data_IF_892981215793
#
_entry.id   IF_892981215793
#
_cell.length_a   1.000
_cell.length_b   1.000
_cell.length_c   1.000
_cell.angle_alpha   90.00
_cell.angle_beta   90.00
_cell.angle_gamma   90.00
#
_symmetry.space_group_name_H-M   'P 1'
#
loop_
_entity.id
_entity.type
_entity.pdbx_description
1 polymer ?
#
# COMPACT_ATOMS: atom_id res chain seq x y z
N UNK A 1 63.66 0.59 -30.36
CA UNK A 1 64.02 0.17 -29.29
C UNK A 1 63.78 1.08 -28.28
N UNK A 2 62.28 0.46 -28.03
CA UNK A 2 61.79 -0.08 -26.39
C UNK A 2 61.57 0.18 -25.12
N UNK A 3 60.57 0.60 -24.60
CA UNK A 3 59.98 0.04 -23.95
C UNK A 3 60.20 0.17 -22.36
N UNK A 4 59.18 1.41 -21.96
CA UNK A 4 58.73 0.79 -20.24
C UNK A 4 57.38 1.15 -20.42
N UNK A 5 56.17 0.94 -20.34
CA UNK A 5 54.67 1.36 -19.63
C UNK A 5 54.65 1.22 -18.03
N UNK A 6 54.76 2.58 -17.70
CA UNK A 6 54.00 1.75 -15.92
C UNK A 6 52.84 2.01 -15.75
N UNK A 7 51.71 1.04 -16.44
CA UNK A 7 50.84 0.45 -15.32
C UNK A 7 50.27 -0.04 -14.16
N UNK A 8 50.21 1.71 -13.40
CA UNK A 8 49.53 1.28 -11.88
C UNK A 8 48.20 0.60 -12.25
N UNK A 9 48.47 -1.10 -11.24
CA UNK A 9 47.29 -1.47 -11.39
C UNK A 9 46.45 -1.19 -9.80
N UNK A 10 45.28 -0.62 -10.24
CA UNK A 10 44.67 -0.19 -8.61
C UNK A 10 43.87 -1.52 -8.52
N UNK A 11 44.49 -2.52 -7.71
CA UNK A 11 43.64 -3.85 -6.94
C UNK A 11 42.79 -3.26 -6.26
N UNK A 12 41.32 -3.26 -6.65
CA UNK A 12 40.12 -2.65 -5.83
C UNK A 12 39.87 -4.22 -5.10
N UNK A 13 40.30 -4.26 -3.93
CA UNK A 13 39.81 -5.56 -2.77
C UNK A 13 38.27 -5.30 -2.55
N UNK A 14 37.41 -6.15 -3.16
CA UNK A 14 36.46 -6.67 -3.23
C UNK A 14 36.45 -7.26 -2.49
N UNK A 15 35.64 -6.73 -1.28
CA UNK A 15 35.74 -7.33 0.55
C UNK A 15 34.86 -7.97 0.02
N UNK A 16 34.60 -9.26 -0.05
CA UNK A 16 33.16 -10.66 -0.39
C UNK A 16 32.38 -10.49 1.40
N UNK A 17 31.56 -10.76 0.88
CA UNK A 17 30.28 -10.66 2.07
C UNK A 17 30.82 -12.27 3.25
N UNK A 18 30.84 -11.21 3.92
CA UNK A 18 30.23 -12.87 5.34
C UNK A 18 29.15 -12.14 6.05
N UNK A 19 28.17 -12.33 5.68
CA UNK A 19 26.86 -12.47 6.86
C UNK A 19 26.35 -14.01 6.19
N UNK A 20 27.05 -15.18 7.61
CA UNK A 20 26.32 -15.89 7.46
C UNK A 20 25.23 -16.18 8.09
N UNK A 21 24.12 -16.22 6.26
CA UNK A 21 22.66 -16.49 6.82
C UNK A 21 22.42 -18.25 6.36
N UNK A 22 21.68 -18.55 7.82
CA UNK A 22 20.86 -20.10 7.68
C UNK A 22 20.20 -19.97 6.19
N UNK A 23 20.51 -20.70 5.45
CA UNK A 23 19.99 -20.36 3.94
C UNK A 23 18.72 -20.54 3.69
N UNK A 24 18.16 -19.69 4.12
CA UNK A 24 16.71 -19.70 3.93
C UNK A 24 15.83 -18.54 3.20
N UNK A 25 16.93 -18.10 2.44
CA UNK A 25 16.58 -16.57 1.87
C UNK A 25 15.96 -16.60 0.68
N UNK A 26 15.27 -15.48 -0.23
CA UNK A 26 14.63 -15.84 -1.77
C UNK A 26 15.91 -16.08 -2.45
N UNK A 27 15.90 -16.64 -3.41
CA UNK A 27 16.93 -16.92 -4.98
C UNK A 27 16.25 -17.59 -5.95
N UNK A 28 15.18 -15.98 -6.47
CA UNK A 28 14.64 -16.22 -7.67
C UNK A 28 15.32 -16.77 -8.42
N UNK A 29 14.79 -17.56 -9.93
CA UNK A 29 15.65 -17.33 -11.30
C UNK A 29 15.91 -15.88 -12.12
N UNK A 30 16.45 -15.66 -13.00
CA UNK A 30 17.02 -14.26 -13.34
C UNK A 30 15.76 -13.89 -14.18
N UNK A 31 15.54 -15.32 -14.69
CA UNK A 31 14.58 -15.36 -16.35
C UNK A 31 13.30 -16.30 -15.59
N UNK A 32 12.73 -16.25 -14.36
CA UNK A 32 11.79 -16.36 -13.68
C UNK A 32 10.34 -15.41 -13.54
N UNK A 33 9.19 -15.85 -13.93
CA UNK A 33 8.14 -15.34 -14.30
C UNK A 33 7.90 -14.26 -12.88
N UNK A 34 7.37 -13.01 -13.32
CA UNK A 34 7.46 -12.16 -12.89
C UNK A 34 6.23 -11.55 -12.62
N UNK A 35 5.65 -10.37 -11.33
CA UNK A 35 4.48 -9.62 -11.54
C UNK A 35 5.26 -8.52 -11.11
N UNK A 36 5.15 -7.53 -12.59
CA UNK A 36 4.91 -6.01 -12.46
C UNK A 36 4.15 -4.94 -12.03
N UNK A 37 4.07 -4.65 -10.69
CA UNK A 37 3.54 -4.00 -10.70
C UNK A 37 4.27 -1.99 -10.82
N UNK A 38 3.14 -1.64 -11.31
CA UNK A 38 2.87 -0.54 -11.61
C UNK A 38 1.98 1.06 -10.93
N UNK A 39 2.49 1.53 -10.33
CA UNK A 39 1.98 2.76 -9.47
C UNK A 39 2.19 4.16 -10.01
N UNK A 40 1.16 4.44 -10.49
CA UNK A 40 0.87 5.76 -11.24
C UNK A 40 0.88 6.93 -10.15
N UNK A 41 1.02 8.11 -9.75
CA UNK A 41 1.67 8.58 -8.69
C UNK A 41 1.10 9.91 -8.66
N UNK A 42 -0.11 10.26 -7.96
CA UNK A 42 -1.11 11.68 -8.35
C UNK A 42 0.39 12.93 -7.43
N UNK A 43 0.15 14.05 -8.15
CA UNK A 43 1.27 15.07 -8.23
C UNK A 43 1.20 15.55 -6.43
N UNK A 44 0.62 15.46 -5.44
CA UNK A 44 0.17 15.73 -4.23
C UNK A 44 0.39 15.17 -3.12
N UNK A 45 0.62 13.70 -4.26
CA UNK A 45 1.01 12.78 -3.06
C UNK A 45 1.85 11.67 -3.38
N UNK A 46 2.59 10.69 -2.70
CA UNK A 46 3.93 9.93 -2.77
C UNK A 46 3.69 8.53 -2.71
N UNK A 47 4.27 7.84 -3.26
CA UNK A 47 3.73 6.42 -3.50
C UNK A 47 4.31 6.00 -1.63
N UNK A 48 3.82 4.90 -1.15
CA UNK A 48 4.06 3.76 -0.14
C UNK A 48 4.81 2.84 -0.71
N UNK A 49 6.16 2.66 0.15
CA UNK A 49 7.28 1.21 -0.08
C UNK A 49 6.10 0.25 -0.64
N UNK A 50 6.64 -1.04 -1.47
CA UNK A 50 6.34 -1.76 -1.46
C UNK A 50 6.37 -3.13 -0.75
N UNK A 51 5.18 -3.49 0.02
CA UNK A 51 5.79 -4.84 0.48
C UNK A 51 5.52 -5.93 -0.04
N UNK A 52 6.20 -6.71 -0.38
CA UNK A 52 5.99 -8.12 -0.70
C UNK A 52 5.94 -9.48 0.40
N UNK A 53 4.94 -10.19 0.38
CA UNK A 53 4.65 -11.21 1.00
C UNK A 53 4.81 -12.76 0.51
N UNK A 54 5.80 -13.49 0.50
CA UNK A 54 6.17 -14.54 0.40
C UNK A 54 6.06 -15.84 1.01
N UNK A 55 5.15 -16.83 0.64
CA UNK A 55 5.01 -18.16 1.44
C UNK A 55 6.07 -19.42 1.10
N UNK A 56 5.70 -20.15 2.27
CA UNK A 56 6.32 -21.81 2.03
C UNK A 56 5.85 -23.20 2.77
N UNK A 57 5.60 -23.85 1.92
CA UNK A 57 4.74 -24.86 2.24
C UNK A 57 5.51 -25.95 3.04
N UNK A 58 7.26 -25.55 2.75
CA UNK A 58 8.52 -26.60 2.84
C UNK A 58 9.01 -25.54 4.47
N UNK A 59 9.46 -24.28 4.45
CA UNK A 59 9.83 -24.03 5.63
C UNK A 59 8.34 -23.70 6.39
N UNK A 60 8.31 -24.44 7.51
CA UNK A 60 7.15 -23.69 8.09
C UNK A 60 7.15 -23.00 9.74
N UNK A 61 6.51 -22.90 10.36
CA UNK A 61 6.54 -21.82 11.90
C UNK A 61 5.84 -22.75 12.40
N UNK A 62 6.20 -22.76 14.27
CA UNK A 62 4.91 -23.51 14.86
C UNK A 62 3.83 -22.13 15.15
N UNK A 63 2.46 -22.32 15.13
CA UNK A 63 1.75 -21.38 15.67
C UNK A 63 1.08 -21.83 17.10
N UNK A 64 0.05 -21.17 17.48
CA UNK A 64 -0.77 -21.84 18.50
C UNK A 64 -2.03 -21.10 18.41
N UNK A 65 -3.12 -21.98 18.86
CA UNK A 65 -4.32 -22.10 19.02
C UNK A 65 -4.94 -21.13 20.14
N UNK A 66 -6.32 -20.96 19.93
CA UNK A 66 -7.09 -20.26 21.02
C UNK A 66 -6.66 -21.03 22.21
N UNK A 67 -6.37 -22.52 22.20
CA UNK A 67 -6.97 -22.84 23.53
C UNK A 67 -5.19 -23.55 23.56
N UNK A 68 -3.95 -22.90 22.83
CA UNK A 68 -2.43 -23.13 23.28
C UNK A 68 -2.26 -24.42 22.79
N UNK A 69 -2.81 -24.92 22.07
CA UNK A 69 -2.14 -25.54 21.18
C UNK A 69 -1.49 -25.63 19.80
N UNK A 70 -0.11 -26.50 19.71
CA UNK A 70 0.76 -26.09 18.72
C UNK A 70 0.60 -26.75 17.39
N UNK A 71 0.40 -25.98 16.01
CA UNK A 71 -0.36 -26.09 14.95
C UNK A 71 0.95 -25.66 13.76
N UNK A 72 1.33 -26.20 12.73
CA UNK A 72 2.59 -26.22 11.80
C UNK A 72 1.56 -25.21 10.74
N UNK A 73 2.30 -23.95 10.65
CA UNK A 73 1.67 -22.98 10.34
C UNK A 73 3.39 -23.04 9.06
N UNK A 74 2.46 -22.41 7.53
CA UNK A 74 3.13 -22.03 6.43
C UNK A 74 4.10 -21.04 6.78
N UNK A 75 5.16 -20.85 6.53
CA UNK A 75 6.59 -19.89 6.49
C UNK A 75 6.21 -18.80 5.98
N UNK A 76 6.64 -17.77 6.14
CA UNK A 76 6.33 -16.42 5.32
C UNK A 76 7.72 -15.38 5.70
N UNK A 77 7.74 -14.78 4.60
CA UNK A 77 8.98 -13.86 4.33
C UNK A 77 8.34 -12.39 3.59
N UNK A 78 8.11 -11.58 4.33
CA UNK A 78 7.98 -9.87 3.99
C UNK A 78 9.65 -9.82 3.70
N UNK A 79 9.40 -8.94 2.19
CA UNK A 79 10.44 -7.94 2.06
C UNK A 79 9.27 -6.25 1.36
N UNK A 80 10.49 -5.16 1.52
CA UNK A 80 9.83 -4.09 1.51
C UNK A 80 11.11 -4.01 -0.07
N UNK A 81 10.46 -3.24 -1.11
CA UNK A 81 11.06 -3.51 -2.26
C UNK A 81 10.68 -1.88 -2.73
N UNK A 82 12.01 -1.74 -3.32
CA UNK A 82 12.24 -0.12 -3.63
C UNK A 82 11.81 -0.26 -5.29
N UNK A 83 10.84 0.51 -5.28
CA UNK A 83 10.31 1.14 -7.16
C UNK A 83 11.39 1.51 -7.48
N UNK A 84 11.42 1.54 -9.37
CA UNK A 84 11.91 2.24 -10.27
C UNK A 84 11.06 3.32 -10.75
N UNK A 85 11.63 4.83 -11.04
CA UNK A 85 10.00 5.27 -11.90
C UNK A 85 10.59 4.93 -13.62
N UNK A 86 9.43 4.92 -14.46
CA UNK A 86 9.52 4.84 -15.22
C UNK A 86 9.75 6.13 -15.95
N UNK A 87 11.28 6.09 -16.57
CA UNK A 87 11.76 7.23 -17.38
C UNK A 87 10.96 8.71 -16.97
N UNK A 88 10.43 9.94 -17.11
CA UNK A 88 10.51 11.05 -16.66
C UNK A 88 8.53 11.24 -16.34
N UNK A 89 8.69 9.70 -16.46
CA UNK A 89 6.88 9.76 -15.75
C UNK A 89 6.76 9.81 -14.12
N UNK A 90 5.45 10.27 -14.11
CA UNK A 90 5.10 10.14 -12.65
C UNK A 90 4.95 8.60 -12.54
N UNK A 91 5.11 7.02 -13.01
CA UNK A 91 4.63 6.13 -12.56
C UNK A 91 6.22 5.55 -11.95
N UNK A 92 5.85 4.44 -11.04
CA UNK A 92 7.20 3.91 -10.34
C UNK A 92 6.29 2.20 -10.88
N UNK A 93 7.26 1.80 -10.94
CA UNK A 93 7.34 0.70 -11.05
C UNK A 93 8.06 -0.50 -10.30
N UNK A 94 7.65 -1.90 -10.25
CA UNK A 94 8.24 -3.22 -9.42
C UNK A 94 8.09 -4.20 -10.22
N UNK A 95 9.04 -4.62 -10.05
CA UNK A 95 9.27 -6.31 -10.58
C UNK A 95 9.24 -7.15 -9.44
N UNK A 96 8.64 -7.82 -9.63
CA UNK A 96 8.67 -9.19 -8.18
C UNK A 96 8.44 -10.65 -8.75
N UNK A 97 9.12 -11.75 -8.16
CA UNK A 97 9.52 -12.74 -8.83
C UNK A 97 8.44 -13.77 -7.98
N UNK A 98 7.22 -14.59 -9.01
CA UNK A 98 6.49 -15.30 -8.39
C UNK A 98 6.79 -16.74 -7.82
N UNK A 99 8.49 -16.94 -8.82
CA UNK A 99 9.14 -17.52 -7.43
C UNK A 99 10.00 -17.28 -6.93
N UNK A 100 9.79 -17.22 -6.08
CA UNK A 100 11.17 -16.84 -5.02
C UNK A 100 11.68 -17.72 -4.62
N UNK A 101 11.85 -18.79 -5.25
CA UNK A 101 12.91 -19.69 -4.98
C UNK A 101 13.53 -20.17 -3.61
N UNK A 102 15.05 -20.38 -3.80
CA UNK A 102 15.66 -20.84 -2.18
C UNK A 102 15.31 -22.13 -2.27
N UNK A 103 15.97 -22.15 -0.99
CA UNK A 103 15.73 -23.95 -0.44
C UNK A 103 13.84 -23.75 0.67
N UNK A 104 13.28 -23.06 0.72
CA UNK A 104 12.05 -23.03 1.18
C UNK A 104 11.29 -22.87 -0.05
N UNK A 105 11.60 -23.24 -1.42
CA UNK A 105 10.50 -22.81 -2.53
C UNK A 105 9.50 -21.43 -2.08
N UNK A 106 10.05 -20.58 -2.17
CA UNK A 106 9.06 -19.27 -1.67
C UNK A 106 8.28 -18.46 -2.62
N UNK A 107 7.39 -18.49 -2.56
CA UNK A 107 6.09 -18.62 -3.53
C UNK A 107 5.22 -17.04 -3.29
N UNK A 108 5.41 -16.06 -4.75
CA UNK A 108 4.77 -14.68 -4.03
C UNK A 108 3.16 -15.08 -3.67
N UNK A 109 3.09 -14.27 -2.24
CA UNK A 109 1.48 -14.41 -1.98
C UNK A 109 0.59 -13.40 -1.95
N UNK A 110 1.01 -12.26 -1.90
CA UNK A 110 0.60 -11.21 -1.64
C UNK A 110 1.32 -9.69 -1.93
N UNK A 111 1.03 -8.80 -2.09
CA UNK A 111 1.42 -7.38 -2.54
C UNK A 111 0.63 -6.57 -1.99
N UNK A 112 1.23 -5.22 -1.02
CA UNK A 112 0.86 -4.37 -0.41
C UNK A 112 1.14 -2.95 -0.74
N UNK A 113 0.63 -1.58 -1.24
CA UNK A 113 1.45 -0.99 -1.76
C UNK A 113 0.38 0.42 -1.53
N UNK A 114 0.32 1.56 -2.17
CA UNK A 114 -0.73 2.35 -1.84
C UNK A 114 -0.51 3.88 -2.32
N UNK A 115 -0.66 4.78 -1.88
CA UNK A 115 -0.86 6.34 -2.15
C UNK A 115 -0.59 7.08 -0.75
N UNK A 116 -0.35 7.89 -0.20
CA UNK A 116 -0.08 8.78 1.12
C UNK A 116 -0.07 10.30 0.69
N UNK A 117 -0.10 11.21 1.79
CA UNK A 117 0.46 12.23 1.54
C UNK A 117 1.80 12.10 1.84
N UNK A 118 2.87 12.98 0.80
CA UNK A 118 4.09 12.93 0.95
C UNK A 118 4.21 14.30 2.12
N UNK A 119 3.82 15.08 2.26
CA UNK A 119 3.89 16.03 3.11
C UNK A 119 2.24 16.67 3.17
N UNK A 120 2.15 17.30 4.28
CA UNK A 120 0.85 17.72 5.33
C UNK A 120 0.92 18.94 5.19
N UNK A 121 1.54 19.88 4.93
CA UNK A 121 1.76 21.72 5.70
C UNK A 121 0.71 22.40 4.84
N UNK A 122 -0.14 21.97 3.93
CA UNK A 122 -1.17 22.09 3.25
C UNK A 122 -2.35 22.47 3.88
N UNK A 123 -2.56 21.21 4.93
CA UNK A 123 -3.76 21.52 5.66
C UNK A 123 -3.39 21.80 6.91
N UNK A 124 -2.01 22.54 7.26
CA UNK A 124 -2.34 23.69 8.41
C UNK A 124 -0.68 22.82 9.40
N UNK A 125 -0.84 23.80 10.50
CA UNK A 125 0.31 23.27 10.83
C UNK A 125 -0.11 22.53 12.13
N UNK A 126 1.16 21.30 12.50
CA UNK A 126 0.35 19.80 13.36
C UNK A 126 0.14 18.82 12.88
N UNK A 127 -0.54 18.98 11.49
CA UNK A 127 -1.28 17.88 10.55
C UNK A 127 -0.09 16.89 10.66
N UNK A 128 -0.50 15.42 10.48
CA UNK A 128 0.38 14.73 10.41
C UNK A 128 -0.37 13.36 9.12
N UNK A 129 0.10 12.31 8.96
CA UNK A 129 0.13 11.78 7.57
C UNK A 129 -1.02 10.75 8.18
N UNK A 130 -2.48 10.61 7.66
CA UNK A 130 -3.19 9.42 8.26
C UNK A 130 -3.48 8.53 7.47
N UNK A 131 -4.52 7.61 7.71
CA UNK A 131 -4.67 6.54 6.85
C UNK A 131 -5.63 6.73 5.67
N UNK A 132 -5.51 5.58 5.06
CA UNK A 132 -6.07 5.27 3.61
C UNK A 132 -5.15 4.78 2.54
N UNK A 133 -5.21 5.03 1.22
CA UNK A 133 -4.68 4.99 0.41
C UNK A 133 -4.04 3.52 -0.50
N UNK A 134 -3.76 2.70 0.55
CA UNK A 134 -3.65 1.39 0.31
C UNK A 134 -4.63 0.14 -0.27
N UNK A 135 -3.58 -0.94 -1.00
CA UNK A 135 -4.07 -1.68 -1.99
C UNK A 135 -2.92 -3.40 -1.60
N UNK A 136 -4.12 -4.47 -1.82
CA UNK A 136 -3.28 -5.25 -1.21
C UNK A 136 -3.64 -6.25 -2.41
N UNK A 137 -2.74 -6.66 -3.56
CA UNK A 137 -3.15 -8.06 -4.18
C UNK A 137 -2.80 -9.18 -4.03
N UNK A 138 -3.43 -10.22 -3.72
CA UNK A 138 -3.19 -11.72 -3.37
C UNK A 138 -3.25 -12.64 -4.41
N UNK A 139 -2.37 -13.37 -4.20
CA UNK A 139 -1.72 -14.13 -5.45
C UNK A 139 -2.41 -15.53 -5.33
N UNK A 140 -2.45 -16.09 -4.14
CA UNK A 140 -2.90 -17.17 -3.68
C UNK A 140 -3.98 -17.30 -2.55
N UNK A 141 -4.64 -18.48 -2.35
CA UNK A 141 -5.70 -18.38 -1.43
C UNK A 141 -5.69 -18.63 -0.01
N UNK A 142 -4.63 -18.97 0.47
CA UNK A 142 -3.74 -18.30 1.93
C UNK A 142 -4.56 -17.15 3.17
N UNK A 143 -5.10 -18.66 3.88
CA UNK A 143 -5.85 -17.21 4.92
C UNK A 143 -4.92 -16.08 5.43
N UNK A 144 -5.28 -15.36 4.78
CA UNK A 144 -4.34 -14.04 5.00
C UNK A 144 -5.23 -13.48 6.39
N UNK A 145 -5.02 -13.24 7.65
CA UNK A 145 -5.89 -12.28 8.64
C UNK A 145 -5.83 -10.94 7.88
N UNK A 146 -7.02 -11.14 7.71
CA UNK A 146 -7.90 -10.07 7.37
C UNK A 146 -9.11 -9.71 6.63
N UNK A 147 -9.97 -9.77 7.79
CA UNK A 147 -11.60 -9.49 8.08
C UNK A 147 -11.76 -8.62 6.68
N UNK A 148 -12.19 -9.27 5.77
CA UNK A 148 -12.76 -8.40 4.05
C UNK A 148 -12.40 -9.28 2.97
N UNK A 149 -13.93 -9.32 2.36
CA UNK A 149 -14.05 -9.81 1.09
C UNK A 149 -13.03 -9.41 0.49
N UNK A 150 -12.04 -10.16 -0.15
CA UNK A 150 -11.27 -9.58 -1.50
C UNK A 150 -11.96 -9.40 -2.87
N UNK A 151 -12.12 -8.32 -3.85
CA UNK A 151 -12.48 -8.58 -4.87
C UNK A 151 -11.76 -9.70 -5.70
N UNK A 152 -12.52 -10.40 -6.38
CA UNK A 152 -11.99 -11.76 -7.68
C UNK A 152 -11.62 -11.10 -8.90
N UNK A 153 -10.60 -11.14 -9.23
CA UNK A 153 -10.30 -10.83 -10.68
C UNK A 153 -9.62 -11.88 -11.26
N UNK A 154 -9.83 -12.06 -12.59
CA UNK A 154 -9.09 -13.17 -13.69
C UNK A 154 -7.88 -12.42 -14.24
N UNK A 155 -6.87 -12.91 -14.40
CA UNK A 155 -5.61 -12.32 -15.19
C UNK A 155 -5.29 -10.80 -14.60
N UNK A 156 -5.04 -9.93 -15.07
CA UNK A 156 -4.04 -9.01 -15.01
C UNK A 156 -5.12 -7.46 -14.21
N UNK A 157 -5.12 -6.90 -12.94
CA UNK A 157 -5.45 -5.99 -12.38
C UNK A 157 -5.14 -4.32 -12.65
N UNK A 158 -6.48 -3.84 -13.32
CA UNK A 158 -6.47 -2.16 -13.07
C UNK A 158 -6.76 -2.07 -12.12
N UNK A 159 -6.39 -0.95 -11.69
CA UNK A 159 -7.37 -0.40 -10.14
C UNK A 159 -6.71 1.28 -10.23
N UNK A 160 -8.43 1.95 -10.08
CA UNK A 160 -8.32 3.12 -10.43
C UNK A 160 -9.73 4.02 -9.57
N UNK A 161 -9.38 3.63 -8.48
CA UNK A 161 -10.52 4.33 -7.44
C UNK A 161 -10.10 5.85 -6.75
N UNK A 162 -10.97 6.50 -7.21
CA UNK A 162 -10.88 7.61 -6.66
C UNK A 162 -10.81 8.06 -4.97
N UNK A 163 -9.55 8.88 -4.75
CA UNK A 163 -10.04 9.42 -3.84
C UNK A 163 -10.14 10.71 -3.43
N UNK A 164 -10.41 10.55 -2.03
CA UNK A 164 -10.59 12.30 -1.38
C UNK A 164 -9.80 12.71 -0.11
N UNK A 165 -9.60 13.80 -0.25
CA UNK A 165 -8.70 14.79 0.80
C UNK A 165 -9.59 13.96 2.21
N UNK A 166 -9.32 13.75 3.13
CA UNK A 166 -9.93 13.59 4.93
C UNK A 166 -9.37 14.18 5.36
N UNK A 167 -9.61 15.61 6.46
CA UNK A 167 -8.87 16.08 7.31
C UNK A 167 -9.69 15.98 8.65
N UNK A 168 -8.79 14.93 9.13
CA UNK A 168 -9.57 14.56 10.79
C UNK A 168 -9.03 14.77 11.78
N UNK A 169 -9.98 15.53 13.09
CA UNK A 169 -9.28 16.34 13.78
C UNK A 169 -9.74 15.48 15.49
N UNK A 170 -8.87 15.44 16.10
CA UNK A 170 -9.29 13.80 17.26
C UNK A 170 -9.02 14.16 18.82
N UNK A 171 -9.26 14.29 19.94
CA UNK A 171 -9.11 14.69 21.11
C UNK A 171 -9.41 13.25 21.89
N UNK A 172 -9.62 12.57 21.70
CA UNK A 172 -9.73 11.69 22.71
C UNK A 172 -8.37 10.81 22.26
N UNK A 173 -7.82 10.48 23.36
CA UNK A 173 -6.13 9.50 23.38
C UNK A 173 -5.21 10.62 23.00
N UNK A 174 -5.90 12.05 23.10
CA UNK A 174 -4.43 13.40 22.56
C UNK A 174 -5.07 14.12 21.81
N UNK A 175 -4.59 15.18 21.30
CA UNK A 175 -4.73 15.74 20.33
C UNK A 175 -4.13 15.49 19.46
N UNK A 176 -4.91 15.50 18.06
CA UNK A 176 -4.27 15.17 16.74
C UNK A 176 -4.87 15.46 15.52
N UNK A 177 -4.35 15.92 14.60
CA UNK A 177 -4.93 16.17 13.14
C UNK A 177 -4.23 14.92 12.14
N UNK A 178 -4.43 14.90 11.56
CA UNK A 178 -4.56 13.64 10.35
C UNK A 178 -5.13 14.27 8.98
N UNK A 179 -4.01 14.37 8.42
CA UNK A 179 -4.20 14.00 6.74
C UNK A 179 -4.40 12.64 6.05
N UNK A 180 -5.78 12.27 5.71
CA UNK A 180 -6.47 10.98 5.12
C UNK A 180 -6.70 10.92 3.78
N UNK A 181 -6.76 9.56 3.34
CA UNK A 181 -7.22 9.71 2.21
C UNK A 181 -8.64 8.69 2.12
N UNK A 182 -9.83 9.71 1.77
CA UNK A 182 -11.28 8.52 1.86
C UNK A 182 -11.26 8.04 0.64
N UNK A 183 -12.24 6.72 0.53
CA UNK A 183 -12.16 5.77 -1.06
C UNK A 183 -13.29 4.61 -0.56
N UNK A 184 -13.85 4.35 -1.03
CA UNK A 184 -14.76 3.28 -1.35
C UNK A 184 -14.64 2.11 -0.18
N UNK A 185 -13.27 1.70 0.16
CA UNK A 185 -12.82 0.93 1.08
C UNK A 185 -11.62 0.90 1.89
N UNK A 186 -11.10 1.46 2.86
CA UNK A 186 -10.18 1.64 3.54
C UNK A 186 -10.34 0.84 4.79
N UNK A 187 -8.73 0.65 5.71
CA UNK A 187 -7.71 1.35 4.58
C UNK A 187 -6.81 0.61 3.28
N UNK A 188 -7.50 -0.51 2.97
CA UNK A 188 -7.17 -1.70 1.89
C UNK A 188 -8.18 -1.92 1.16
N UNK A 189 -7.76 -1.73 -0.83
CA UNK A 189 -8.28 -2.27 -1.23
C UNK A 189 -7.97 -3.17 -1.69
N UNK A 190 -8.75 -4.75 -1.22
CA UNK A 190 -8.42 -5.84 -1.49
C UNK A 190 -8.68 -6.39 -2.85
N UNK A 191 -7.43 -6.85 -3.42
CA UNK A 191 -7.65 -8.02 -4.83
C UNK A 191 -7.42 -9.20 -4.56
N UNK A 192 -8.21 -10.54 -4.89
CA UNK A 192 -7.90 -11.82 -5.22
C UNK A 192 -7.66 -12.16 -6.74
N UNK A 193 -6.23 -12.11 -7.24
CA UNK A 193 -6.10 -12.23 -8.52
C UNK A 193 -5.24 -13.33 -8.78
N UNK A 194 -5.13 -14.70 -8.94
CA UNK A 194 -3.81 -15.68 -8.45
C UNK A 194 -2.94 -15.81 -9.82
N UNK A 195 -3.84 -15.45 -10.75
CA UNK A 195 -3.10 -15.58 -12.75
C UNK A 195 -2.52 -14.24 -12.86
N UNK A 196 -2.52 -12.85 -12.32
CA UNK A 196 -2.13 -11.60 -12.32
C UNK A 196 -0.62 -11.38 -12.77
N UNK A 197 -0.22 -11.08 -13.90
CA UNK A 197 1.29 -10.98 -13.79
C UNK A 197 1.76 -9.42 -14.10
N UNK A 198 0.57 -8.51 -14.22
CA UNK A 198 0.25 -6.81 -14.38
C UNK A 198 -0.63 -6.58 -13.03
N UNK A 199 -0.09 -5.74 -12.61
CA UNK A 199 -0.93 -4.58 -11.75
C UNK A 199 -0.42 -3.04 -11.81
N UNK A 200 -1.45 -2.85 -12.28
CA UNK A 200 -1.64 -1.12 -12.20
C UNK A 200 -2.53 -0.23 -11.49
N UNK A 201 -1.70 0.85 -10.68
CA UNK A 201 -2.67 1.31 -10.34
C UNK A 201 -2.62 2.71 -10.10
N UNK A 202 -3.69 3.47 -10.69
CA UNK A 202 -3.82 4.71 -11.29
C UNK A 202 -5.09 5.48 -10.31
N UNK A 203 -4.83 5.92 -9.09
CA UNK A 203 -5.65 6.41 -8.52
C UNK A 203 -5.94 8.02 -8.87
N UNK A 204 -6.84 8.43 -8.54
CA UNK A 204 -7.52 9.58 -9.06
C UNK A 204 -7.72 10.20 -7.37
N UNK A 205 -6.83 11.07 -7.35
CA UNK A 205 -6.89 12.36 -6.37
C UNK A 205 -8.10 13.42 -6.65
N UNK A 206 -9.51 13.74 -6.11
CA UNK A 206 -10.11 14.79 -5.92
C UNK A 206 -9.76 16.01 -5.29
N UNK A 207 -9.27 17.06 -5.33
CA UNK A 207 -8.20 17.50 -4.11
C UNK A 207 -8.98 19.00 -3.75
N UNK A 208 -10.12 19.28 -5.00
CA UNK A 208 -11.10 19.85 -4.49
C UNK A 208 -11.77 20.17 -3.64
N UNK A 209 -12.40 18.51 -3.45
CA UNK A 209 -13.39 17.49 -2.29
C UNK A 209 -13.26 17.44 -0.79
N UNK A 210 -12.10 18.45 -0.34
CA UNK A 210 -11.78 17.65 1.07
C UNK A 210 -13.18 17.79 1.90
N UNK A 211 -12.82 16.75 2.67
CA UNK A 211 -13.75 16.47 3.83
C UNK A 211 -13.14 16.86 5.24
N UNK A 212 -13.85 17.07 6.31
CA UNK A 212 -13.27 17.46 7.37
C UNK A 212 -14.36 17.00 8.46
N UNK A 213 -13.39 15.99 9.41
CA UNK A 213 -13.94 15.41 10.89
C UNK A 213 -13.58 16.05 12.09
N UNK A 214 -14.38 16.65 12.76
CA UNK A 214 -14.44 16.66 14.15
C UNK A 214 -15.02 15.69 15.41
N UNK A 215 -13.79 15.05 15.86
CA UNK A 215 -14.19 14.08 16.82
C UNK A 215 -15.05 14.81 18.42
N UNK A 216 -15.48 13.75 19.03
CA UNK A 216 -16.15 14.47 20.08
C UNK A 216 -14.63 14.80 21.40
N UNK A 217 -14.92 15.79 22.68
CA UNK A 217 -14.04 16.16 23.20
C UNK A 217 -14.18 15.01 24.01
N UNK A 218 -15.33 14.12 24.80
CA UNK A 218 -15.68 13.21 25.47
C UNK A 218 -16.32 12.41 25.03
N UNK A 219 -16.45 11.38 25.38
CA UNK A 219 -16.77 10.28 24.46
C UNK A 219 -18.16 10.00 25.92
N UNK A 220 -19.43 10.12 25.24
CA UNK A 220 -20.34 9.30 25.45
C UNK A 220 -21.35 8.36 24.77
N UNK A 221 -22.28 7.73 25.16
CA UNK A 221 -22.76 6.68 24.28
C UNK A 221 -23.54 7.56 23.18
N UNK A 222 -22.93 7.30 21.99
CA UNK A 222 -23.77 7.84 20.66
C UNK A 222 -23.03 9.22 20.29
N UNK A 223 -22.09 9.03 20.87
CA UNK A 223 -20.89 10.74 20.56
C UNK A 223 -20.45 10.13 19.63
N UNK A 224 -20.18 10.54 17.68
CA UNK A 224 -19.74 10.48 17.31
C UNK A 224 -19.00 11.61 16.07
N UNK A 225 -17.86 11.30 15.32
CA UNK A 225 -17.68 12.69 14.58
C UNK A 225 -18.52 13.13 13.76
N UNK A 226 -18.51 14.27 13.66
CA UNK A 226 -19.01 14.93 12.92
C UNK A 226 -18.13 15.63 11.49
N UNK A 227 -19.17 14.95 10.72
CA UNK A 227 -18.54 14.98 9.05
C UNK A 227 -18.93 16.25 8.46
N UNK A 228 -17.79 17.08 7.55
CA UNK A 228 -18.23 18.48 7.25
C UNK A 228 -18.11 18.71 5.68
N UNK A 229 -18.78 18.15 5.18
CA UNK A 229 -18.74 18.05 3.39
C UNK A 229 -18.03 19.23 2.51
N UNK A 230 -17.68 19.11 1.26
CA UNK A 230 -17.41 20.31 0.61
C UNK A 230 -18.60 21.14 -0.18
N UNK A 231 -19.72 20.59 -0.17
CA UNK A 231 -21.03 21.58 -0.27
C UNK A 231 -21.88 21.99 1.14
N UNK A 232 -21.21 22.09 1.82
CA UNK A 232 -21.77 22.87 3.33
C UNK A 232 -22.21 21.75 3.77
N UNK A 233 -22.70 20.56 3.37
CA UNK A 233 -23.62 19.65 4.22
C UNK A 233 -23.15 19.08 5.61
N UNK A 234 -23.33 17.85 6.42
CA UNK A 234 -23.25 17.69 7.39
C UNK A 234 -23.63 16.24 7.47
N UNK A 235 -22.59 15.44 8.07
CA UNK A 235 -23.33 13.75 8.21
C UNK A 235 -22.60 13.55 9.89
N UNK A 236 -23.28 12.94 10.78
CA UNK A 236 -22.71 12.11 12.03
C UNK A 236 -22.94 10.40 11.93
N UNK A 237 -21.93 10.25 11.09
CA UNK A 237 -21.63 8.96 10.30
C UNK A 237 -20.73 8.19 11.92
N UNK A 238 -21.32 6.92 12.79
CA UNK A 238 -20.98 6.02 13.57
C UNK A 238 -19.63 4.91 12.75
N UNK A 239 -19.48 5.24 11.57
CA UNK A 239 -18.29 4.34 11.09
C UNK A 239 -17.18 4.60 10.86
N UNK A 240 -17.21 6.10 11.40
CA UNK A 240 -15.66 6.61 12.19
C UNK A 240 -14.64 7.20 10.90
N UNK A 241 -15.24 7.06 9.59
CA UNK A 241 -15.30 7.39 8.25
C UNK A 241 -15.89 8.30 7.47
N UNK A 242 -15.95 9.17 6.83
CA UNK A 242 -16.16 10.01 5.52
C UNK A 242 -17.03 9.18 4.89
N UNK A 243 -18.54 9.60 4.17
CA UNK A 243 -19.31 9.12 3.09
C UNK A 243 -18.87 8.95 2.09
N UNK A 244 -18.13 7.96 1.52
CA UNK A 244 -17.17 8.01 -0.05
C UNK A 244 -18.39 8.25 -1.25
N UNK A 245 -20.05 7.48 -0.82
CA UNK A 245 -20.92 7.82 -1.59
C UNK A 245 -21.28 9.09 -1.82
N UNK A 246 -21.23 10.13 -0.13
CA UNK A 246 -21.79 11.34 -0.48
C UNK A 246 -21.03 11.93 -1.51
N UNK A 247 -19.28 11.64 -0.78
CA UNK A 247 -18.36 12.88 -1.75
C UNK A 247 -18.39 12.00 -3.33
N UNK A 248 -18.46 11.41 -3.64
CA UNK A 248 -19.25 11.34 -5.08
C UNK A 248 -20.51 11.98 -5.79
N UNK A 249 -21.87 11.62 -5.06
CA UNK A 249 -22.98 12.37 -5.69
C UNK A 249 -22.17 14.35 -5.35
N UNK A 250 -21.68 14.66 -4.47
CA UNK A 250 -21.20 16.08 -4.12
C UNK A 250 -20.76 16.41 -5.60
N UNK A 251 -19.15 15.60 -5.93
CA UNK A 251 -18.89 15.93 -6.97
C UNK A 251 -19.51 15.73 -8.54
N UNK A 252 -20.05 14.73 -7.88
CA UNK A 252 -20.67 14.68 -10.11
C UNK A 252 -21.88 15.80 -10.47
N UNK A 253 -22.53 16.22 -9.47
CA UNK A 253 -23.59 17.32 -9.36
C UNK A 253 -22.16 18.62 -9.31
N UNK A 254 -21.23 18.90 -8.58
CA UNK A 254 -20.72 20.29 -9.62
C UNK A 254 -19.97 20.05 -10.61
N UNK A 255 -19.39 18.84 -11.43
CA UNK A 255 -19.35 18.77 -12.47
C UNK A 255 -19.88 18.94 -13.50
N UNK A 256 -21.13 18.43 -13.00
CA UNK A 256 -22.33 18.66 -13.89
C UNK A 256 -22.59 20.24 -14.33
N UNK A 257 -22.47 20.74 -13.08
CA UNK A 257 -23.01 22.48 -13.20
C UNK A 257 -22.05 23.15 -14.11
N UNK A 258 -20.55 22.67 -13.66
CA UNK A 258 -20.02 23.44 -14.42
C UNK A 258 -19.25 22.94 -16.08
N UNK A 259 -20.25 21.86 -16.60
CA UNK A 259 -20.39 21.69 -17.63
C UNK A 259 -21.45 22.76 -18.97
N UNK A 260 -22.61 23.40 -17.90
CA UNK A 260 -23.60 24.47 -18.18
C UNK A 260 -22.81 25.50 -18.97
#
# INVERSE_FOLDING_TARGET
MTVSELAVFFVFSTFALDVSARGDGLSPDDDGEKVILRVKVPSELAAREVEALYRSTVCTSVAYDMDGNPYKRDGYRQLDVQSVREGDTNVLRTELPVDGGGRCRWRLSNVTFGIRYGETSQFGEGVVYGGGGGVIVLFDRSNSPGSGTAIKVEGDVDIRPDYYPWLSERFIGGYRKDASLATSRSPYIRYLALSARRVNFEPVLHSGYLVRSVGPKIQRKGDFAIFHYPDGSSSTDGWGEPSFRKLQEIRKAAELESAK
#
